data_IF_251606428462
#
_entry.id   IF_251606428462
#
_cell.length_a   1.000
_cell.length_b   1.000
_cell.length_c   1.000
_cell.angle_alpha   90.00
_cell.angle_beta   90.00
_cell.angle_gamma   90.00
#
_symmetry.space_group_name_H-M   'P 1'
#
loop_
_entity.id
_entity.type
_entity.pdbx_description
1 polymer ?
#
# COMPACT_ATOMS: atom_id res chain seq x y z
N UNK A 1 -8.19 7.74 -13.68
CA UNK A 1 -9.34 6.59 -14.06
C UNK A 1 -9.21 5.43 -13.28
N UNK A 2 -9.77 4.83 -12.82
CA UNK A 2 -9.71 3.15 -12.34
C UNK A 2 -10.17 2.24 -13.36
N UNK A 3 -8.89 1.65 -13.80
CA UNK A 3 -8.71 0.65 -15.33
C UNK A 3 -9.80 -0.42 -14.69
N UNK A 4 -10.95 -0.96 -15.65
CA UNK A 4 -11.90 -1.57 -15.35
C UNK A 4 -11.11 -3.44 -15.58
N UNK A 5 -12.12 -4.05 -14.12
CA UNK A 5 -11.27 -5.30 -14.38
C UNK A 5 -11.99 -6.05 -15.55
N UNK A 6 -11.07 -6.53 -16.14
CA UNK A 6 -11.79 -7.16 -17.79
C UNK A 6 -11.66 -8.56 -17.78
N UNK A 7 -10.77 -9.21 -16.80
CA UNK A 7 -10.02 -10.49 -17.02
C UNK A 7 -10.23 -11.51 -15.28
N UNK A 8 -10.38 -12.65 -15.51
CA UNK A 8 -11.03 -13.35 -14.30
C UNK A 8 -9.65 -14.38 -14.17
N UNK A 9 -9.01 -14.24 -13.30
CA UNK A 9 -7.75 -15.64 -12.95
C UNK A 9 -8.28 -16.53 -11.90
N UNK A 10 -8.03 -17.56 -12.07
CA UNK A 10 -8.09 -18.81 -10.79
C UNK A 10 -6.54 -18.88 -10.23
N UNK A 11 -6.00 -19.11 -8.87
CA UNK A 11 -4.73 -19.10 -9.09
C UNK A 11 -5.00 -20.06 -7.14
N UNK A 12 -4.15 -21.35 -7.76
CA UNK A 12 -3.68 -21.89 -6.57
C UNK A 12 -2.89 -22.01 -5.68
N UNK A 13 -3.38 -21.42 -4.01
CA UNK A 13 -2.40 -21.51 -3.05
C UNK A 13 -1.97 -22.52 -2.19
N UNK A 14 -1.08 -22.24 -1.48
CA UNK A 14 -0.79 -23.01 -0.28
C UNK A 14 -1.83 -22.80 0.55
N UNK A 15 -2.69 -23.81 1.74
CA UNK A 15 -3.70 -23.43 2.65
C UNK A 15 -3.28 -22.53 3.64
N UNK A 16 -2.11 -22.42 4.36
CA UNK A 16 -1.42 -21.85 4.94
C UNK A 16 -1.50 -19.93 4.54
N UNK A 17 -0.29 -19.90 3.41
CA UNK A 17 -0.30 -18.63 2.66
C UNK A 17 -1.80 -18.06 2.21
N UNK A 18 -2.44 -18.57 2.23
CA UNK A 18 -3.97 -18.32 1.62
C UNK A 18 -4.61 -18.05 3.27
N UNK A 19 -4.67 -18.10 4.27
CA UNK A 19 -5.36 -17.88 4.89
C UNK A 19 -4.43 -16.82 5.59
N UNK A 20 -2.60 -16.50 5.59
CA UNK A 20 -2.45 -15.00 5.96
C UNK A 20 -2.80 -13.71 5.74
N UNK A 21 -3.27 -14.17 3.70
CA UNK A 21 -3.54 -13.17 3.23
C UNK A 21 -5.04 -12.89 3.59
N UNK A 22 -6.11 -13.84 4.10
CA UNK A 22 -7.12 -13.66 4.52
C UNK A 22 -7.12 -12.85 5.63
N UNK A 23 -6.38 -13.40 6.77
CA UNK A 23 -6.45 -12.44 7.47
C UNK A 23 -5.96 -11.03 7.50
N UNK A 24 -4.91 -10.73 6.86
CA UNK A 24 -4.18 -9.64 6.06
C UNK A 24 -5.40 -8.81 5.73
N UNK A 25 -6.50 -9.52 4.34
CA UNK A 25 -7.25 -8.63 3.86
C UNK A 25 -8.65 -8.27 5.04
N UNK A 26 -8.74 -9.11 6.62
CA UNK A 26 -9.15 -8.73 7.35
C UNK A 26 -8.97 -7.53 8.20
N UNK A 27 -8.25 -7.95 8.37
CA UNK A 27 -7.33 -6.40 9.63
C UNK A 27 -7.47 -4.88 8.52
N UNK A 28 -7.20 -5.08 7.23
CA UNK A 28 -6.89 -3.48 6.21
C UNK A 28 -8.67 -3.63 5.71
N UNK A 29 -9.31 -4.07 5.95
CA UNK A 29 -11.02 -4.32 5.77
C UNK A 29 -11.13 -4.28 4.41
N UNK A 30 -10.10 -5.04 3.75
CA UNK A 30 -9.90 -4.90 1.92
C UNK A 30 -10.17 -6.45 1.77
N UNK A 31 -10.54 -6.90 0.40
CA UNK A 31 -10.69 -8.27 -0.28
C UNK A 31 -9.45 -9.15 -0.68
N UNK A 32 -9.28 -10.08 -0.55
CA UNK A 32 -7.90 -11.03 -0.87
C UNK A 32 -7.98 -10.42 -1.86
N UNK A 33 -8.82 -10.35 -3.08
CA UNK A 33 -8.26 -9.95 -4.38
C UNK A 33 -7.57 -8.52 -4.58
N UNK A 34 -8.05 -8.01 -3.77
CA UNK A 34 -7.89 -6.15 -3.67
C UNK A 34 -6.20 -6.89 -3.37
N UNK A 35 -5.58 -7.29 -2.53
CA UNK A 35 -4.12 -8.01 -1.51
C UNK A 35 -3.60 -8.24 -3.25
N UNK A 36 -4.07 -9.35 -3.75
CA UNK A 36 -3.19 -10.20 -4.74
C UNK A 36 -3.31 -9.64 -5.91
N UNK A 37 -3.88 -8.45 -6.25
CA UNK A 37 -4.37 -7.87 -7.42
C UNK A 37 -3.05 -6.42 -7.06
N UNK A 38 -2.94 -5.87 -5.84
CA UNK A 38 -1.88 -4.78 -5.38
C UNK A 38 -0.58 -6.03 -5.62
N UNK A 39 -0.23 -7.14 -4.82
CA UNK A 39 0.81 -7.79 -5.24
C UNK A 39 1.46 -8.19 -6.61
N UNK A 40 0.54 -8.46 -7.38
CA UNK A 40 0.67 -8.69 -9.28
C UNK A 40 1.37 -7.15 -9.59
N UNK A 41 0.52 -5.82 -9.14
CA UNK A 41 0.52 -4.42 -9.43
C UNK A 41 2.32 -4.60 -8.74
N UNK A 42 2.58 -4.59 -7.88
CA UNK A 42 3.90 -4.37 -6.93
C UNK A 42 4.98 -4.99 -7.72
N UNK A 43 4.60 -6.18 -8.49
CA UNK A 43 5.82 -7.27 -9.12
C UNK A 43 5.68 -7.01 -10.04
N UNK A 44 4.62 -6.85 -11.26
CA UNK A 44 5.12 -6.70 -12.56
C UNK A 44 3.93 -5.56 -13.23
N UNK A 45 3.47 -4.76 -12.53
CA UNK A 45 2.96 -3.44 -12.69
C UNK A 45 3.70 -2.46 -12.65
N UNK A 46 5.01 -2.16 -11.92
CA UNK A 46 6.19 -1.24 -11.67
C UNK A 46 6.66 -1.33 -13.25
N UNK A 47 6.14 0.04 -13.46
CA UNK A 47 6.58 0.34 -14.79
C UNK A 47 5.43 1.55 -15.66
N UNK A 48 3.93 2.01 -14.97
CA UNK A 48 3.34 2.87 -15.51
C UNK A 48 4.07 4.56 -14.84
N UNK A 49 4.24 5.36 -15.78
CA UNK A 49 4.49 6.85 -15.16
C UNK A 49 3.32 7.42 -14.20
N UNK A 50 2.38 6.85 -14.42
CA UNK A 50 1.39 7.23 -13.61
C UNK A 50 1.50 6.69 -11.86
N UNK A 51 1.41 5.57 -12.25
CA UNK A 51 1.85 4.83 -10.55
C UNK A 51 2.59 5.95 -9.78
N UNK A 52 3.71 6.13 -10.58
CA UNK A 52 5.00 7.68 -9.71
C UNK A 52 4.22 8.40 -9.71
N UNK A 53 3.62 9.15 -10.20
CA UNK A 53 2.94 10.33 -10.61
C UNK A 53 1.61 10.26 -9.08
N UNK A 54 1.15 9.41 -9.69
CA UNK A 54 0.11 9.57 -7.95
C UNK A 54 0.80 8.77 -6.56
N UNK A 55 1.73 8.55 -6.47
CA UNK A 55 2.59 8.32 -5.15
C UNK A 55 3.19 10.14 -4.94
N UNK A 56 4.12 10.59 -5.64
CA UNK A 56 3.85 11.47 -5.41
C UNK A 56 3.02 12.92 -4.80
N UNK A 57 1.72 12.68 -5.72
CA UNK A 57 0.43 13.58 -5.74
C UNK A 57 0.01 13.38 -4.04
N UNK A 58 0.05 11.96 -3.76
CA UNK A 58 -0.19 11.79 -2.52
C UNK A 58 0.63 12.00 -1.69
N UNK A 59 2.21 12.02 -1.76
CA UNK A 59 2.75 12.71 -0.64
C UNK A 59 2.88 14.14 -0.92
N UNK A 60 2.58 15.12 -1.65
CA UNK A 60 2.41 16.37 -2.04
C UNK A 60 1.11 16.56 -1.40
N UNK A 61 -0.30 15.89 -1.34
CA UNK A 61 -1.29 16.02 -0.67
C UNK A 61 -0.90 16.35 0.51
N UNK A 62 -0.31 15.22 1.16
CA UNK A 62 -0.26 15.31 2.73
C UNK A 62 -0.04 16.86 3.15
N UNK A 63 0.51 17.56 2.48
CA UNK A 63 1.25 19.05 3.00
C UNK A 63 1.32 19.36 4.29
N UNK A 64 2.24 18.33 4.70
CA UNK A 64 2.87 18.23 6.24
C UNK A 64 3.40 20.11 6.40
N UNK A 65 3.28 20.32 7.27
CA UNK A 65 4.09 21.30 7.68
C UNK A 65 5.26 20.61 8.71
N UNK A 66 5.86 20.03 8.08
CA UNK A 66 7.47 19.57 8.45
C UNK A 66 8.29 21.23 9.24
N UNK A 67 8.25 20.57 10.93
CA UNK A 67 8.54 22.09 11.82
C UNK A 67 10.15 22.27 11.18
N UNK A 68 10.77 23.05 11.89
CA UNK A 68 12.20 23.11 11.67
C UNK A 68 12.95 21.35 12.21
N UNK A 69 13.96 21.12 11.59
CA UNK A 69 14.73 20.10 11.73
C UNK A 69 14.75 19.74 12.66
N UNK A 70 15.00 20.37 13.98
CA UNK A 70 15.24 20.19 15.43
C UNK A 70 14.13 19.56 15.84
N UNK A 71 12.89 19.64 15.70
CA UNK A 71 11.22 19.65 16.13
C UNK A 71 11.06 18.37 15.39
N UNK A 72 11.66 17.90 13.73
CA UNK A 72 11.32 16.90 13.05
C UNK A 72 12.35 15.81 13.86
N UNK A 73 13.07 15.92 14.27
CA UNK A 73 14.15 14.75 15.08
C UNK A 73 13.55 14.57 16.04
N UNK A 74 12.61 15.18 17.10
CA UNK A 74 12.12 15.08 18.33
C UNK A 74 10.97 14.34 17.98
N UNK A 75 9.85 14.91 16.95
CA UNK A 75 8.77 13.97 16.40
C UNK A 75 9.25 12.54 16.15
N UNK A 76 10.48 12.30 15.02
CA UNK A 76 10.70 10.97 14.59
C UNK A 76 10.98 10.43 16.09
N UNK A 77 12.00 10.49 16.80
CA UNK A 77 12.40 9.89 18.16
C UNK A 77 11.15 9.74 19.34
N UNK A 78 9.87 10.72 18.82
CA UNK A 78 8.90 10.18 20.23
C UNK A 78 8.15 9.35 19.70
N UNK A 79 8.05 9.03 18.12
CA UNK A 79 6.91 8.44 17.42
C UNK A 79 7.79 7.02 17.23
N UNK A 80 8.93 6.89 17.46
CA UNK A 80 9.70 5.58 17.50
C UNK A 80 9.64 4.64 19.02
N UNK A 81 9.02 5.62 20.23
CA UNK A 81 8.73 5.24 22.07
C UNK A 81 7.36 4.85 21.82
N UNK A 82 6.46 5.09 21.07
CA UNK A 82 4.84 4.58 21.55
C UNK A 82 4.28 4.57 20.35
N UNK A 83 4.42 3.07 20.07
CA UNK A 83 3.79 2.53 19.26
C UNK A 83 2.28 1.99 19.26
#
# INVERSE_FOLDING_TARGET
MAERMTKKATILFPPALYKEIEDEARLQGRSVGELVREAAMIRYGAGGESARIEAVERLVSLNDEVGDPEQLEEEIIRGAIDP
#
